data_IF_245204977190
#
_entry.id   IF_245204977190
#
_cell.length_a   1.000
_cell.length_b   1.000
_cell.length_c   1.000
_cell.angle_alpha   90.00
_cell.angle_beta   90.00
_cell.angle_gamma   90.00
#
_symmetry.space_group_name_H-M   'P 1'
#
loop_
_entity.id
_entity.type
_entity.pdbx_description
1 polymer ?
2 polymer ?
3 non-polymer ?
4 non-polymer ?
5 non-polymer ?
6 non-polymer ?
7 water ?
#
# COMPACT_ATOMS: atom_id res chain seq x y z
N UNK A 1 -4.10 -12.16 7.41
CA UNK A 1 -2.65 -12.29 7.68
C UNK A 1 -2.37 -13.58 8.47
N UNK A 2 -1.43 -14.42 7.98
CA UNK A 2 -1.02 -15.69 8.62
C UNK A 2 0.35 -15.49 9.31
N UNK A 3 0.43 -15.87 10.57
CA UNK A 3 1.67 -15.86 11.34
C UNK A 3 2.23 -14.51 11.71
N UNK A 4 1.38 -13.49 11.77
CA UNK A 4 1.78 -12.15 12.17
C UNK A 4 1.43 -11.89 13.62
N UNK A 5 1.24 -10.63 13.95
CA UNK A 5 0.82 -10.21 15.30
C UNK A 5 -0.22 -9.09 15.15
N UNK A 6 -0.91 -8.75 16.23
CA UNK A 6 -1.87 -7.65 16.23
C UNK A 6 -1.04 -6.36 16.03
N UNK A 7 -1.50 -5.46 15.13
CA UNK A 7 -0.81 -4.19 14.97
C UNK A 7 -1.31 -3.34 16.15
N UNK A 8 -0.42 -2.88 17.06
CA UNK A 8 -0.92 -2.08 18.19
C UNK A 8 -1.72 -0.91 17.65
N UNK A 9 -2.92 -0.67 18.22
CA UNK A 9 -3.82 0.40 17.78
C UNK A 9 -3.08 1.74 17.54
N UNK A 10 -3.23 2.28 16.32
CA UNK A 10 -2.60 3.54 15.90
C UNK A 10 -1.23 3.37 15.27
N UNK A 11 -0.67 2.13 15.24
CA UNK A 11 0.65 1.90 14.64
C UNK A 11 0.60 1.59 13.12
N UNK A 12 -0.61 1.38 12.60
CA UNK A 12 -0.86 1.16 11.18
C UNK A 12 -1.91 2.23 10.77
N UNK A 13 -1.62 3.55 10.92
CA UNK A 13 -2.71 4.54 10.76
C UNK A 13 -3.14 4.87 9.33
N UNK A 14 -2.45 4.35 8.34
CA UNK A 14 -2.78 4.50 6.92
C UNK A 14 -3.64 3.32 6.45
N UNK A 15 -3.81 2.30 7.30
CA UNK A 15 -4.61 1.11 6.92
C UNK A 15 -6.07 1.51 6.65
N UNK A 16 -6.64 1.02 5.55
CA UNK A 16 -8.03 1.29 5.21
C UNK A 16 -8.79 -0.05 5.22
N UNK A 17 -10.04 -0.01 5.69
CA UNK A 17 -10.93 -1.17 5.56
C UNK A 17 -11.99 -0.80 4.52
N UNK A 18 -12.15 -1.62 3.50
CA UNK A 18 -13.18 -1.40 2.49
C UNK A 18 -14.35 -2.33 2.76
N UNK A 19 -15.54 -1.74 2.75
CA UNK A 19 -16.81 -2.43 3.00
C UNK A 19 -17.78 -2.25 1.85
N UNK A 20 -18.62 -3.28 1.61
CA UNK A 20 -19.66 -3.23 0.57
C UNK A 20 -20.93 -3.74 1.26
N UNK A 21 -21.96 -2.87 1.37
CA UNK A 21 -23.20 -3.22 2.09
C UNK A 21 -22.87 -3.58 3.56
N UNK A 22 -21.86 -2.91 4.11
CA UNK A 22 -21.39 -3.14 5.47
C UNK A 22 -20.53 -4.37 5.70
N UNK A 23 -20.32 -5.20 4.66
CA UNK A 23 -19.52 -6.42 4.78
C UNK A 23 -18.07 -6.20 4.33
N UNK A 24 -17.14 -6.91 5.00
CA UNK A 24 -15.71 -6.86 4.68
C UNK A 24 -15.44 -7.24 3.23
N UNK A 25 -14.76 -6.35 2.51
CA UNK A 25 -14.38 -6.60 1.13
C UNK A 25 -12.88 -6.78 0.96
N UNK A 26 -12.10 -5.75 1.32
CA UNK A 26 -10.65 -5.69 1.06
C UNK A 26 -10.03 -4.65 1.99
N UNK A 27 -8.73 -4.49 1.83
CA UNK A 27 -7.95 -3.46 2.51
C UNK A 27 -7.62 -2.37 1.51
N UNK A 28 -6.95 -1.35 2.00
CA UNK A 28 -6.52 -0.20 1.22
C UNK A 28 -5.46 0.56 1.99
N UNK A 29 -4.89 1.57 1.33
CA UNK A 29 -3.87 2.43 1.94
C UNK A 29 -4.21 3.88 1.68
N UNK A 30 -4.28 4.66 2.74
CA UNK A 30 -4.53 6.08 2.64
C UNK A 30 -3.19 6.75 2.20
N UNK A 31 -3.20 7.58 1.14
CA UNK A 31 -1.93 8.23 0.71
C UNK A 31 -1.99 9.78 0.85
N UNK A 32 -3.17 10.32 1.11
CA UNK A 32 -3.41 11.74 1.48
C UNK A 32 -4.85 11.84 2.04
N UNK A 33 -5.42 13.03 2.28
CA UNK A 33 -6.74 13.06 2.92
C UNK A 33 -7.94 12.57 2.06
N UNK A 34 -7.77 12.46 0.74
CA UNK A 34 -8.88 12.11 -0.11
C UNK A 34 -8.67 10.82 -0.93
N UNK A 35 -7.43 10.38 -1.06
CA UNK A 35 -7.09 9.27 -1.96
C UNK A 35 -6.63 8.01 -1.24
N UNK A 36 -7.15 6.86 -1.70
CA UNK A 36 -6.83 5.53 -1.19
C UNK A 36 -6.32 4.63 -2.34
N UNK A 37 -5.26 3.86 -2.07
CA UNK A 37 -4.76 2.92 -3.07
C UNK A 37 -5.24 1.52 -2.61
N UNK A 38 -5.80 0.75 -3.53
CA UNK A 38 -6.24 -0.61 -3.23
C UNK A 38 -5.91 -1.51 -4.44
N UNK A 39 -6.48 -2.73 -4.49
CA UNK A 39 -6.24 -3.65 -5.59
C UNK A 39 -7.41 -3.64 -6.55
N UNK A 40 -7.13 -3.61 -7.86
CA UNK A 40 -8.19 -3.63 -8.89
C UNK A 40 -9.15 -4.83 -8.73
N UNK A 41 -8.61 -6.02 -8.37
CA UNK A 41 -9.41 -7.26 -8.30
C UNK A 41 -10.51 -7.23 -7.25
N UNK A 42 -10.38 -6.34 -6.23
CA UNK A 42 -11.41 -6.17 -5.19
C UNK A 42 -12.76 -5.71 -5.77
N UNK A 43 -12.77 -5.12 -6.97
CA UNK A 43 -13.97 -4.55 -7.58
C UNK A 43 -14.56 -5.37 -8.72
N UNK A 44 -14.02 -6.58 -8.95
CA UNK A 44 -14.49 -7.47 -10.04
C UNK A 44 -15.96 -7.85 -9.91
N UNK A 45 -16.46 -8.00 -8.67
CA UNK A 45 -17.81 -8.49 -8.46
C UNK A 45 -18.76 -7.48 -7.82
N UNK A 46 -18.44 -6.18 -7.89
CA UNK A 46 -19.29 -5.13 -7.32
C UNK A 46 -20.43 -4.75 -8.29
N UNK A 47 -21.67 -4.71 -7.78
CA UNK A 47 -22.84 -4.26 -8.56
C UNK A 47 -23.40 -3.00 -7.89
N UNK A 48 -23.38 -2.97 -6.54
CA UNK A 48 -23.82 -1.88 -5.68
C UNK A 48 -22.65 -0.92 -5.42
N UNK A 49 -22.25 -0.17 -6.47
CA UNK A 49 -21.17 0.82 -6.44
C UNK A 49 -21.41 1.94 -5.42
N UNK A 50 -22.69 2.23 -5.11
CA UNK A 50 -23.10 3.28 -4.16
C UNK A 50 -22.97 2.87 -2.69
N UNK A 51 -22.76 1.57 -2.43
CA UNK A 51 -22.65 1.05 -1.08
C UNK A 51 -21.20 0.68 -0.69
N UNK A 52 -20.22 1.28 -1.40
CA UNK A 52 -18.79 1.07 -1.16
C UNK A 52 -18.34 2.08 -0.12
N UNK A 53 -17.81 1.61 1.03
CA UNK A 53 -17.37 2.49 2.12
C UNK A 53 -15.92 2.21 2.48
N UNK A 54 -15.14 3.28 2.75
CA UNK A 54 -13.78 3.15 3.25
C UNK A 54 -13.81 3.60 4.71
N UNK A 55 -13.18 2.82 5.60
CA UNK A 55 -13.11 3.14 7.02
C UNK A 55 -11.64 3.35 7.35
N UNK A 56 -11.32 4.52 7.94
CA UNK A 56 -9.99 4.90 8.42
C UNK A 56 -10.03 4.88 9.93
N UNK A 57 -8.87 4.71 10.56
CA UNK A 57 -8.72 4.69 12.01
C UNK A 57 -9.35 3.46 12.66
N UNK A 58 -9.59 2.43 11.85
CA UNK A 58 -10.17 1.17 12.34
C UNK A 58 -9.08 0.34 13.03
N UNK A 59 -9.48 -0.43 14.03
CA UNK A 59 -8.56 -1.34 14.72
C UNK A 59 -9.27 -2.65 15.04
N UNK A 60 -10.29 -2.57 15.89
CA UNK A 60 -11.07 -3.71 16.37
C UNK A 60 -12.48 -3.65 15.76
N UNK A 61 -12.82 -4.66 14.95
CA UNK A 61 -14.12 -4.69 14.25
C UNK A 61 -15.34 -4.95 15.16
N UNK A 62 -15.10 -5.35 16.41
CA UNK A 62 -16.18 -5.69 17.33
C UNK A 62 -16.71 -4.48 18.13
N UNK A 63 -15.95 -3.37 18.18
CA UNK A 63 -16.36 -2.19 18.95
C UNK A 63 -16.08 -0.89 18.22
N UNK A 64 -16.88 0.12 18.51
CA UNK A 64 -16.71 1.48 17.99
C UNK A 64 -16.05 2.28 19.11
N UNK A 65 -14.81 2.73 18.91
CA UNK A 65 -14.14 3.51 19.96
C UNK A 65 -14.10 5.02 19.66
N UNK A 66 -14.65 5.46 18.52
CA UNK A 66 -14.71 6.86 18.16
C UNK A 66 -13.55 7.38 17.29
N UNK A 67 -12.51 6.57 17.08
CA UNK A 67 -11.41 6.96 16.17
C UNK A 67 -11.71 6.59 14.71
N UNK A 68 -12.73 5.75 14.49
CA UNK A 68 -13.11 5.33 13.13
C UNK A 68 -13.71 6.51 12.36
N UNK A 69 -13.41 6.59 11.07
CA UNK A 69 -13.96 7.60 10.19
C UNK A 69 -14.38 6.87 8.92
N UNK A 70 -15.68 6.92 8.59
CA UNK A 70 -16.22 6.26 7.39
C UNK A 70 -16.47 7.26 6.29
N UNK A 71 -16.11 6.89 5.06
CA UNK A 71 -16.34 7.75 3.91
C UNK A 71 -16.85 6.93 2.77
N UNK A 72 -17.79 7.48 1.99
CA UNK A 72 -18.28 6.83 0.77
C UNK A 72 -17.17 6.94 -0.25
N UNK A 73 -17.01 5.90 -1.08
CA UNK A 73 -16.03 5.91 -2.16
C UNK A 73 -16.73 6.55 -3.35
N UNK A 74 -16.28 7.74 -3.75
CA UNK A 74 -16.85 8.49 -4.88
C UNK A 74 -16.44 7.89 -6.22
N UNK A 75 -15.19 7.41 -6.32
CA UNK A 75 -14.69 6.88 -7.58
C UNK A 75 -13.65 5.81 -7.38
N UNK A 76 -13.68 4.82 -8.27
CA UNK A 76 -12.71 3.74 -8.30
C UNK A 76 -12.07 3.83 -9.67
N UNK A 77 -10.75 4.06 -9.72
CA UNK A 77 -10.01 4.23 -10.98
C UNK A 77 -9.08 3.04 -11.18
N UNK A 78 -9.24 2.35 -12.29
CA UNK A 78 -8.48 1.14 -12.60
C UNK A 78 -7.68 1.34 -13.89
N UNK A 79 -6.43 0.80 -14.01
CA UNK A 79 -5.73 0.92 -15.29
C UNK A 79 -6.43 0.17 -16.40
N UNK A 80 -6.41 0.73 -17.62
CA UNK A 80 -7.03 0.12 -18.81
C UNK A 80 -6.47 -1.30 -19.08
N UNK A 81 -5.22 -1.53 -18.65
CA UNK A 81 -4.51 -2.79 -18.86
C UNK A 81 -4.97 -3.91 -17.94
N UNK A 82 -5.69 -3.56 -16.83
CA UNK A 82 -6.18 -4.58 -15.91
C UNK A 82 -7.34 -5.35 -16.57
N UNK A 83 -7.29 -6.67 -16.47
CA UNK A 83 -8.33 -7.55 -17.01
C UNK A 83 -9.06 -8.28 -15.85
N UNK A 84 -10.39 -8.05 -15.64
CA UNK A 84 -11.10 -8.73 -14.55
C UNK A 84 -10.94 -10.26 -14.59
N UNK A 85 -10.76 -10.84 -13.42
CA UNK A 85 -10.53 -12.27 -13.27
C UNK A 85 -9.07 -12.68 -13.44
N UNK A 86 -8.17 -11.71 -13.69
CA UNK A 86 -6.74 -11.99 -13.83
C UNK A 86 -5.95 -11.25 -12.74
N UNK A 87 -4.61 -11.35 -12.76
CA UNK A 87 -3.74 -10.79 -11.71
C UNK A 87 -2.88 -9.58 -12.12
N UNK A 88 -2.59 -9.39 -13.41
CA UNK A 88 -1.71 -8.30 -13.82
C UNK A 88 -2.33 -6.91 -13.66
N UNK A 89 -1.49 -5.90 -13.34
CA UNK A 89 -1.91 -4.49 -13.14
C UNK A 89 -2.96 -4.39 -12.02
N UNK A 90 -2.69 -5.06 -10.90
CA UNK A 90 -3.66 -5.17 -9.83
C UNK A 90 -3.63 -3.96 -8.88
N UNK A 91 -4.15 -2.85 -9.37
CA UNK A 91 -4.12 -1.59 -8.62
C UNK A 91 -5.39 -0.78 -8.90
N UNK A 92 -5.87 -0.08 -7.88
CA UNK A 92 -7.03 0.78 -7.97
C UNK A 92 -6.77 2.03 -7.16
N UNK A 93 -7.19 3.16 -7.69
CA UNK A 93 -7.07 4.42 -7.00
C UNK A 93 -8.48 4.89 -6.68
N UNK A 94 -8.74 5.15 -5.40
CA UNK A 94 -10.06 5.48 -4.89
C UNK A 94 -10.14 6.88 -4.35
N UNK A 95 -11.13 7.65 -4.85
CA UNK A 95 -11.38 9.01 -4.40
C UNK A 95 -12.49 8.97 -3.35
N UNK A 96 -12.22 9.50 -2.16
CA UNK A 96 -13.24 9.53 -1.12
C UNK A 96 -14.21 10.67 -1.40
N UNK A 97 -15.48 10.54 -1.00
CA UNK A 97 -16.51 11.58 -1.24
C UNK A 97 -16.19 12.87 -0.50
N UNK A 98 -15.62 12.75 0.70
CA UNK A 98 -15.20 13.85 1.57
C UNK A 98 -13.86 13.44 2.19
N UNK A 99 -12.92 14.39 2.40
CA UNK A 99 -11.64 14.00 3.03
C UNK A 99 -11.82 13.44 4.42
N UNK A 100 -10.89 12.56 4.80
CA UNK A 100 -10.78 12.10 6.17
C UNK A 100 -10.07 13.24 6.93
N UNK A 101 -10.24 13.28 8.23
CA UNK A 101 -9.56 14.23 9.10
C UNK A 101 -8.32 13.53 9.64
N UNK A 102 -7.12 14.11 9.42
CA UNK A 102 -5.92 13.49 9.98
C UNK A 102 -5.89 13.65 11.49
N UNK A 103 -5.58 12.56 12.18
CA UNK A 103 -5.52 12.50 13.67
C UNK A 103 -4.38 11.56 14.05
N UNK A 104 -4.15 11.35 15.36
CA UNK A 104 -3.13 10.37 15.77
C UNK A 104 -3.43 8.98 15.22
N UNK A 105 -4.72 8.69 14.92
CA UNK A 105 -5.10 7.36 14.41
C UNK A 105 -5.35 7.28 12.89
N UNK A 106 -5.33 8.45 12.18
CA UNK A 106 -5.58 8.47 10.71
C UNK A 106 -4.47 9.31 10.08
N UNK A 107 -3.55 8.66 9.39
CA UNK A 107 -2.35 9.32 8.80
C UNK A 107 -2.05 8.66 7.47
N UNK A 108 -1.75 9.42 6.42
CA UNK A 108 -1.43 8.76 5.17
C UNK A 108 -0.02 8.15 5.13
N UNK A 109 0.13 7.13 4.31
CA UNK A 109 1.44 6.56 4.00
C UNK A 109 2.02 7.38 2.84
N UNK A 110 3.36 7.64 2.81
CA UNK A 110 3.91 8.41 1.69
C UNK A 110 3.91 7.61 0.40
N UNK A 111 3.35 8.19 -0.67
CA UNK A 111 3.47 7.58 -1.98
C UNK A 111 4.84 8.12 -2.47
N UNK A 112 5.85 7.24 -2.70
CA UNK A 112 7.18 7.76 -3.04
C UNK A 112 7.31 8.18 -4.50
N UNK A 113 8.40 8.89 -4.86
CA UNK A 113 8.68 9.15 -6.27
C UNK A 113 9.18 7.84 -6.88
N UNK A 114 8.99 7.68 -8.18
CA UNK A 114 9.40 6.46 -8.89
C UNK A 114 10.89 6.11 -8.74
N UNK A 115 11.79 7.08 -9.01
CA UNK A 115 13.24 6.81 -8.95
C UNK A 115 13.69 6.43 -7.57
N UNK A 116 13.20 7.16 -6.55
CA UNK A 116 13.51 6.83 -5.17
C UNK A 116 13.03 5.40 -4.83
N UNK A 117 11.82 5.04 -5.30
CA UNK A 117 11.28 3.71 -5.00
C UNK A 117 12.07 2.58 -5.70
N UNK A 118 12.44 2.78 -6.96
CA UNK A 118 13.19 1.79 -7.75
C UNK A 118 14.66 1.65 -7.32
N UNK A 119 15.32 2.78 -7.03
CA UNK A 119 16.75 2.80 -6.68
C UNK A 119 17.07 2.55 -5.22
N UNK A 120 16.13 2.84 -4.30
CA UNK A 120 16.39 2.74 -2.88
C UNK A 120 15.43 1.80 -2.16
N UNK A 121 14.12 2.11 -2.21
CA UNK A 121 13.10 1.33 -1.50
C UNK A 121 13.06 -0.13 -1.91
N UNK A 122 13.24 -0.41 -3.21
CA UNK A 122 13.23 -1.75 -3.78
C UNK A 122 14.32 -2.66 -3.19
N UNK A 123 15.36 -2.07 -2.56
CA UNK A 123 16.49 -2.80 -1.95
C UNK A 123 16.40 -2.87 -0.44
N UNK A 124 15.31 -2.31 0.17
CA UNK A 124 15.12 -2.43 1.62
C UNK A 124 14.51 -3.85 1.73
N UNK A 125 15.19 -4.75 2.47
CA UNK A 125 14.78 -6.16 2.52
C UNK A 125 13.40 -6.41 3.11
N UNK A 126 13.16 -5.94 4.34
CA UNK A 126 11.90 -6.19 5.03
C UNK A 126 10.93 -5.03 4.96
N UNK A 127 9.64 -5.37 4.86
CA UNK A 127 8.53 -4.43 4.81
C UNK A 127 7.33 -5.02 5.52
N UNK A 128 6.39 -4.17 5.93
CA UNK A 128 5.20 -4.63 6.68
C UNK A 128 3.98 -4.75 5.79
N UNK A 129 3.25 -5.85 5.97
CA UNK A 129 2.00 -6.13 5.27
C UNK A 129 0.94 -6.26 6.35
N UNK A 130 -0.26 -5.72 6.12
CA UNK A 130 -1.28 -5.71 7.15
C UNK A 130 -2.71 -5.85 6.64
N UNK A 131 -3.61 -6.28 7.52
CA UNK A 131 -5.02 -6.43 7.18
C UNK A 131 -5.83 -7.26 8.16
N UNK A 132 -7.14 -7.28 7.92
CA UNK A 132 -8.11 -8.01 8.74
C UNK A 132 -8.50 -9.33 8.05
N UNK A 133 -7.66 -9.79 7.14
CA UNK A 133 -7.86 -11.00 6.37
C UNK A 133 -7.82 -12.27 7.20
N UNK A 134 -7.99 -13.40 6.52
CA UNK A 134 -7.97 -14.73 7.16
C UNK A 134 -6.66 -14.97 7.89
N UNK A 135 -6.77 -15.50 9.10
CA UNK A 135 -5.63 -15.80 9.97
C UNK A 135 -4.92 -17.09 9.54
N UNK A 136 -5.61 -17.89 8.71
CA UNK A 136 -5.15 -19.18 8.22
C UNK A 136 -5.76 -19.41 6.87
N UNK A 137 -5.13 -20.25 6.07
CA UNK A 137 -5.71 -20.67 4.79
C UNK A 137 -7.01 -21.44 5.16
N UNK A 138 -8.15 -21.07 4.55
CA UNK A 138 -9.47 -21.63 4.83
C UNK A 138 -9.91 -21.45 6.30
N UNK A 139 -9.46 -20.34 6.91
CA UNK A 139 -9.74 -20.01 8.29
C UNK A 139 -10.54 -18.72 8.46
N UNK A 140 -10.83 -18.36 9.71
CA UNK A 140 -11.59 -17.17 10.05
C UNK A 140 -10.72 -15.90 9.85
N UNK A 141 -11.39 -14.78 9.60
CA UNK A 141 -10.74 -13.45 9.47
C UNK A 141 -10.48 -12.89 10.88
N UNK A 142 -9.61 -11.89 10.97
CA UNK A 142 -9.24 -11.27 12.24
C UNK A 142 -10.19 -10.18 12.64
N UNK A 143 -10.43 -10.05 13.96
CA UNK A 143 -11.22 -8.97 14.53
C UNK A 143 -10.32 -7.77 14.79
N UNK A 144 -9.03 -8.00 15.06
CA UNK A 144 -8.07 -6.90 15.27
C UNK A 144 -7.13 -6.85 14.09
N UNK A 145 -6.72 -5.64 13.69
CA UNK A 145 -5.82 -5.48 12.56
C UNK A 145 -4.51 -6.23 12.82
N UNK A 146 -4.07 -7.02 11.84
CA UNK A 146 -2.85 -7.81 11.94
C UNK A 146 -1.76 -7.23 11.05
N UNK A 147 -0.50 -7.46 11.41
CA UNK A 147 0.70 -6.97 10.69
C UNK A 147 1.75 -8.06 10.66
N UNK A 148 2.49 -8.12 9.56
CA UNK A 148 3.53 -9.11 9.35
C UNK A 148 4.72 -8.46 8.65
N UNK A 149 5.93 -8.78 9.14
CA UNK A 149 7.17 -8.34 8.50
C UNK A 149 7.56 -9.42 7.46
N UNK A 150 7.80 -9.01 6.21
CA UNK A 150 8.13 -9.92 5.10
C UNK A 150 9.36 -9.48 4.32
N UNK A 151 10.25 -10.43 3.92
CA UNK A 151 11.39 -10.04 3.05
C UNK A 151 10.99 -10.08 1.58
N UNK A 152 11.51 -9.14 0.81
CA UNK A 152 11.26 -9.04 -0.62
C UNK A 152 12.32 -9.87 -1.36
N UNK A 153 11.92 -10.52 -2.44
CA UNK A 153 12.80 -11.33 -3.27
C UNK A 153 12.93 -10.72 -4.67
N UNK A 154 14.07 -10.97 -5.34
CA UNK A 154 14.21 -10.60 -6.75
C UNK A 154 13.36 -11.67 -7.47
N UNK A 155 12.66 -11.28 -8.56
CA UNK A 155 11.74 -12.16 -9.30
C UNK A 155 12.41 -13.47 -9.79
N UNK A 156 13.68 -13.39 -10.26
CA UNK A 156 14.45 -14.59 -10.70
C UNK A 156 14.57 -15.55 -9.50
N UNK A 157 14.94 -15.01 -8.31
CA UNK A 157 15.08 -15.78 -7.08
C UNK A 157 13.75 -16.37 -6.60
N UNK A 158 12.62 -15.63 -6.81
CA UNK A 158 11.28 -16.11 -6.43
C UNK A 158 10.87 -17.31 -7.28
N UNK A 159 11.09 -17.23 -8.61
CA UNK A 159 10.80 -18.29 -9.59
C UNK A 159 11.66 -19.55 -9.38
N UNK A 160 12.94 -19.35 -9.00
CA UNK A 160 13.91 -20.40 -8.70
C UNK A 160 13.54 -21.17 -7.43
N UNK A 161 13.05 -20.45 -6.39
CA UNK A 161 12.68 -21.00 -5.09
C UNK A 161 11.26 -21.58 -5.02
N UNK A 162 10.44 -21.33 -6.06
CA UNK A 162 9.05 -21.78 -6.08
C UNK A 162 8.80 -23.08 -6.81
N UNK A 163 7.93 -23.92 -6.22
CA UNK A 163 7.49 -25.21 -6.76
C UNK A 163 6.58 -24.99 -7.97
N UNK A 164 6.73 -25.82 -9.02
CA UNK A 164 5.90 -25.74 -10.23
C UNK A 164 4.52 -26.33 -9.91
N UNK A 165 3.44 -25.70 -10.41
CA UNK A 165 2.08 -26.16 -10.14
C UNK A 165 1.23 -26.40 -11.39
N UNK A 166 1.48 -25.66 -12.46
CA UNK A 166 0.73 -25.76 -13.70
C UNK A 166 -0.50 -24.88 -13.69
N UNK A 167 -0.70 -24.08 -14.78
CA UNK A 167 -1.79 -23.10 -14.95
C UNK A 167 -1.69 -21.94 -13.93
N UNK A 168 -0.54 -21.84 -13.25
CA UNK A 168 -0.22 -20.81 -12.26
C UNK A 168 0.11 -19.49 -12.98
N UNK A 169 -0.31 -18.31 -12.46
CA UNK A 169 0.01 -17.06 -13.17
C UNK A 169 1.49 -16.70 -13.10
N UNK A 170 2.01 -16.07 -14.17
CA UNK A 170 3.41 -15.62 -14.25
C UNK A 170 3.61 -14.39 -13.34
N UNK A 171 4.86 -14.16 -12.90
CA UNK A 171 5.23 -12.99 -12.10
C UNK A 171 5.74 -11.98 -13.13
N UNK A 172 5.00 -10.87 -13.32
CA UNK A 172 5.33 -9.86 -14.33
C UNK A 172 6.17 -8.74 -13.70
N UNK A 173 6.60 -7.76 -14.51
CA UNK A 173 7.33 -6.59 -14.02
C UNK A 173 6.43 -5.63 -13.19
N UNK A 174 5.12 -5.88 -13.18
CA UNK A 174 4.13 -5.10 -12.41
C UNK A 174 3.82 -5.75 -11.06
N UNK A 175 4.64 -6.75 -10.68
CA UNK A 175 4.51 -7.48 -9.43
C UNK A 175 5.88 -7.70 -8.79
N UNK A 176 5.89 -8.14 -7.53
CA UNK A 176 7.06 -8.64 -6.83
C UNK A 176 6.65 -9.68 -5.78
N UNK A 177 7.58 -10.57 -5.44
CA UNK A 177 7.40 -11.61 -4.42
C UNK A 177 7.94 -11.11 -3.10
N UNK A 178 7.25 -11.47 -2.01
CA UNK A 178 7.66 -11.22 -0.65
C UNK A 178 7.08 -12.24 0.29
N UNK A 179 7.83 -12.58 1.31
CA UNK A 179 7.36 -13.53 2.31
C UNK A 179 8.29 -14.70 2.55
N UNK A 180 7.69 -15.87 2.88
CA UNK A 180 8.44 -17.08 3.25
C UNK A 180 7.86 -18.31 2.56
N UNK A 181 8.73 -19.27 2.21
CA UNK A 181 8.36 -20.50 1.51
C UNK A 181 8.18 -21.71 2.46
N UNK A 182 8.25 -21.51 3.79
CA UNK A 182 8.13 -22.61 4.76
C UNK A 182 6.71 -22.82 5.35
N UNK A 183 5.70 -22.18 4.77
CA UNK A 183 4.30 -22.31 5.19
C UNK A 183 3.93 -21.71 6.53
N UNK A 184 4.70 -20.75 7.01
CA UNK A 184 4.44 -20.15 8.31
C UNK A 184 3.82 -18.76 8.31
N UNK A 185 4.23 -17.90 7.35
CA UNK A 185 3.82 -16.48 7.35
C UNK A 185 3.50 -15.98 5.96
N UNK A 186 2.36 -15.27 5.82
CA UNK A 186 1.92 -14.74 4.54
C UNK A 186 0.72 -13.80 4.71
N UNK A 187 0.36 -13.12 3.61
CA UNK A 187 -0.85 -12.33 3.55
C UNK A 187 -1.92 -13.39 3.19
N UNK A 188 -3.20 -13.07 3.33
CA UNK A 188 -4.23 -14.08 3.02
C UNK A 188 -5.48 -13.42 2.41
N UNK A 189 -6.54 -14.22 2.12
CA UNK A 189 -7.78 -13.67 1.57
C UNK A 189 -8.32 -12.58 2.47
N UNK A 190 -8.79 -11.49 1.86
CA UNK A 190 -9.33 -10.40 2.65
C UNK A 190 -8.29 -9.34 2.97
N UNK A 191 -6.99 -9.67 2.85
CA UNK A 191 -5.92 -8.66 3.04
C UNK A 191 -5.68 -7.88 1.74
N UNK A 192 -6.15 -8.42 0.61
CA UNK A 192 -6.01 -7.82 -0.73
C UNK A 192 -6.26 -6.32 -0.70
N UNK A 193 -5.39 -5.57 -1.37
CA UNK A 193 -5.51 -4.11 -1.46
C UNK A 193 -4.80 -3.36 -0.36
N UNK A 194 -4.44 -4.09 0.71
CA UNK A 194 -3.74 -3.50 1.86
C UNK A 194 -2.29 -3.12 1.55
N UNK A 195 -1.67 -2.37 2.47
CA UNK A 195 -0.30 -1.90 2.24
C UNK A 195 0.81 -2.93 2.44
N UNK A 196 1.86 -2.78 1.62
CA UNK A 196 3.18 -3.37 1.79
C UNK A 196 3.99 -2.06 1.95
N UNK A 197 4.33 -1.73 3.19
CA UNK A 197 4.95 -0.46 3.63
C UNK A 197 6.42 -0.65 3.95
N UNK A 198 7.27 0.24 3.44
CA UNK A 198 8.71 0.13 3.60
C UNK A 198 9.26 1.35 4.35
N UNK A 199 10.05 1.09 5.40
CA UNK A 199 10.70 2.11 6.21
C UNK A 199 12.05 2.50 5.58
N UNK A 200 12.31 3.79 5.54
CA UNK A 200 13.59 4.32 5.06
C UNK A 200 13.86 5.65 5.74
N UNK A 201 14.97 5.71 6.52
CA UNK A 201 15.44 6.89 7.25
C UNK A 201 14.33 7.62 8.05
N UNK A 202 13.59 6.86 8.85
CA UNK A 202 12.58 7.37 9.75
C UNK A 202 11.19 7.60 9.18
N UNK A 203 10.95 7.22 7.90
CA UNK A 203 9.65 7.44 7.22
C UNK A 203 9.18 6.20 6.49
N UNK A 204 7.85 5.98 6.47
CA UNK A 204 7.24 4.82 5.80
C UNK A 204 6.67 5.21 4.44
N UNK A 205 6.87 4.33 3.45
CA UNK A 205 6.45 4.54 2.06
C UNK A 205 5.64 3.35 1.52
N UNK A 206 4.78 3.63 0.55
CA UNK A 206 3.99 2.60 -0.12
C UNK A 206 4.82 1.99 -1.25
N UNK A 207 5.13 0.70 -1.10
CA UNK A 207 5.89 -0.02 -2.14
C UNK A 207 5.11 -1.15 -2.79
N UNK A 208 4.12 -1.67 -2.08
CA UNK A 208 3.36 -2.79 -2.65
C UNK A 208 1.91 -2.78 -2.22
N UNK A 209 1.10 -3.55 -2.94
CA UNK A 209 -0.32 -3.76 -2.61
C UNK A 209 -0.50 -5.29 -2.50
N UNK A 210 -1.13 -5.75 -1.41
CA UNK A 210 -1.45 -7.20 -1.28
C UNK A 210 -2.30 -7.57 -2.51
N UNK A 211 -1.83 -8.55 -3.29
CA UNK A 211 -2.52 -8.88 -4.53
C UNK A 211 -3.01 -10.36 -4.60
N UNK A 212 -2.07 -11.32 -4.59
CA UNK A 212 -2.41 -12.75 -4.72
C UNK A 212 -1.30 -13.72 -4.25
N UNK A 213 -1.63 -15.00 -4.26
CA UNK A 213 -0.76 -16.09 -3.89
C UNK A 213 -1.45 -17.40 -4.18
N UNK A 214 -0.71 -18.53 -4.13
CA UNK A 214 -1.30 -19.85 -4.44
C UNK A 214 -1.68 -20.52 -3.14
N UNK A 215 -2.72 -19.99 -2.51
CA UNK A 215 -3.17 -20.39 -1.18
C UNK A 215 -2.32 -19.64 -0.15
N UNK A 216 -2.86 -19.46 1.06
CA UNK A 216 -2.13 -18.72 2.09
C UNK A 216 -1.08 -19.54 2.77
N UNK A 217 0.16 -19.02 2.78
CA UNK A 217 1.32 -19.64 3.42
C UNK A 217 1.49 -21.10 2.96
N UNK A 218 1.44 -21.32 1.65
CA UNK A 218 1.60 -22.64 1.05
C UNK A 218 3.11 -22.89 0.96
N UNK A 219 3.59 -24.07 1.44
CA UNK A 219 5.01 -24.45 1.39
C UNK A 219 5.48 -24.35 -0.07
N UNK A 220 6.64 -23.74 -0.30
CA UNK A 220 7.21 -23.59 -1.62
C UNK A 220 6.70 -22.38 -2.40
N UNK A 221 5.88 -21.51 -1.76
CA UNK A 221 5.33 -20.32 -2.42
C UNK A 221 5.47 -19.06 -1.60
N UNK A 222 5.52 -17.91 -2.29
CA UNK A 222 5.64 -16.59 -1.67
C UNK A 222 4.40 -15.78 -1.98
N UNK A 223 4.18 -14.70 -1.23
CA UNK A 223 3.09 -13.77 -1.51
C UNK A 223 3.46 -12.90 -2.71
N UNK A 224 2.46 -12.51 -3.51
CA UNK A 224 2.68 -11.67 -4.70
C UNK A 224 2.03 -10.31 -4.43
N UNK A 225 2.78 -9.25 -4.72
CA UNK A 225 2.35 -7.89 -4.43
C UNK A 225 2.44 -7.04 -5.68
N UNK A 226 1.51 -6.09 -5.86
CA UNK A 226 1.56 -5.19 -7.03
C UNK A 226 2.76 -4.27 -6.83
N UNK A 227 3.60 -4.11 -7.86
CA UNK A 227 4.81 -3.27 -7.77
C UNK A 227 4.40 -1.81 -8.02
N UNK A 228 4.08 -1.10 -6.93
CA UNK A 228 3.55 0.28 -6.92
C UNK A 228 4.42 1.28 -7.73
N UNK A 229 5.75 1.10 -7.72
CA UNK A 229 6.69 2.01 -8.41
C UNK A 229 6.38 2.15 -9.91
N UNK A 230 5.78 1.12 -10.53
CA UNK A 230 5.40 1.12 -11.94
C UNK A 230 4.24 2.11 -12.21
N UNK A 231 3.50 2.50 -11.14
CA UNK A 231 2.27 3.28 -11.22
C UNK A 231 2.34 4.68 -10.65
N UNK A 232 3.50 5.11 -10.12
CA UNK A 232 3.61 6.43 -9.51
C UNK A 232 3.10 7.55 -10.43
N UNK A 233 3.62 7.62 -11.66
CA UNK A 233 3.25 8.68 -12.60
C UNK A 233 1.76 8.60 -12.96
N UNK A 234 1.23 7.37 -13.13
CA UNK A 234 -0.17 7.11 -13.43
C UNK A 234 -1.07 7.67 -12.30
N UNK A 235 -0.74 7.34 -11.05
CA UNK A 235 -1.46 7.80 -9.85
C UNK A 235 -1.38 9.34 -9.71
N UNK A 236 -0.15 9.93 -9.81
CA UNK A 236 0.02 11.38 -9.66
C UNK A 236 -0.82 12.16 -10.65
N UNK A 237 -0.84 11.72 -11.91
CA UNK A 237 -1.61 12.39 -12.96
C UNK A 237 -3.12 12.34 -12.64
N UNK A 238 -3.63 11.18 -12.20
CA UNK A 238 -5.03 11.04 -11.81
C UNK A 238 -5.42 11.90 -10.61
N UNK A 239 -4.52 12.01 -9.62
CA UNK A 239 -4.81 12.83 -8.43
C UNK A 239 -4.85 14.34 -8.74
N UNK A 240 -4.23 14.76 -9.84
CA UNK A 240 -4.22 16.18 -10.27
C UNK A 240 -5.41 16.47 -11.20
N UNK A 241 -6.29 15.47 -11.44
CA UNK A 241 -7.42 15.61 -12.35
C UNK A 241 -8.75 15.82 -11.63
N UNK A 242 -9.69 16.50 -12.31
CA UNK A 242 -11.02 16.76 -11.79
C UNK A 242 -11.84 15.49 -11.78
N UNK A 243 -12.69 15.27 -10.76
CA UNK A 243 -13.58 14.10 -10.78
C UNK A 243 -14.48 14.07 -12.03
N UNK A 244 -14.80 12.84 -12.49
CA UNK A 244 -15.65 12.57 -13.66
C UNK A 244 -16.87 11.79 -13.18
N UNK A 245 -18.08 12.00 -13.78
CA UNK A 245 -19.26 11.23 -13.31
C UNK A 245 -19.09 9.71 -13.45
N UNK A 246 -19.79 8.96 -12.61
CA UNK A 246 -19.73 7.49 -12.59
C UNK A 246 -18.65 7.00 -11.64
N UNK A 247 -18.98 6.00 -10.81
CA UNK A 247 -18.06 5.48 -9.81
C UNK A 247 -16.84 4.80 -10.46
N UNK A 248 -17.05 3.86 -11.38
CA UNK A 248 -15.90 3.19 -11.98
C UNK A 248 -15.34 3.94 -13.16
N UNK A 249 -14.02 4.18 -13.15
CA UNK A 249 -13.34 4.83 -14.25
C UNK A 249 -12.13 3.99 -14.69
N UNK A 250 -12.05 3.70 -16.00
CA UNK A 250 -10.89 3.00 -16.53
C UNK A 250 -9.99 4.08 -17.14
N UNK A 251 -8.75 4.17 -16.66
CA UNK A 251 -7.82 5.18 -17.16
C UNK A 251 -6.69 4.56 -17.93
N UNK A 252 -6.29 5.14 -19.08
CA UNK A 252 -5.19 4.54 -19.85
C UNK A 252 -3.91 4.35 -19.05
N UNK A 253 -3.28 3.20 -19.23
CA UNK A 253 -1.99 2.91 -18.61
C UNK A 253 -1.10 2.46 -19.79
N UNK A 254 0.14 3.00 -19.95
CA UNK A 254 0.83 4.01 -19.12
C UNK A 254 0.15 5.39 -19.05
N UNK B 1 24.96 10.87 -9.02
CA UNK B 1 25.09 10.94 -7.56
C UNK B 1 23.89 10.24 -6.87
N UNK B 2 22.66 10.48 -7.36
CA UNK B 2 21.43 9.91 -6.79
C UNK B 2 21.40 8.38 -6.82
N UNK B 3 22.07 7.77 -7.82
CA UNK B 3 22.16 6.30 -7.95
C UNK B 3 22.90 5.66 -6.76
N UNK B 4 23.93 6.34 -6.21
CA UNK B 4 24.69 5.84 -5.06
C UNK B 4 24.18 6.37 -3.71
N UNK B 5 23.69 5.45 -2.85
CA UNK B 5 23.13 5.68 -1.50
C UNK B 5 22.14 6.87 -1.44
N UNK B 6 21.27 6.97 -2.47
CA UNK B 6 20.23 7.99 -2.62
C UNK B 6 20.81 9.43 -2.66
N UNK B 7 22.08 9.53 -3.05
CA UNK B 7 22.84 10.77 -3.12
C UNK B 7 23.00 11.44 -1.77
N UNK B 8 22.84 10.66 -0.70
CA UNK B 8 22.87 11.14 0.68
C UNK B 8 21.54 11.77 1.14
N UNK B 9 20.52 11.81 0.25
CA UNK B 9 19.22 12.43 0.58
C UNK B 9 18.39 11.57 1.53
N UNK B 10 17.70 12.21 2.48
CA UNK B 10 16.81 11.48 3.38
C UNK B 10 15.59 10.98 2.60
N UNK B 11 15.09 11.78 1.65
CA UNK B 11 13.93 11.43 0.84
C UNK B 11 14.25 11.37 -0.65
N UNK B 12 13.88 12.40 -1.45
CA UNK B 12 14.04 12.36 -2.90
C UNK B 12 15.33 12.99 -3.37
N UNK B 13 15.86 12.50 -4.48
CA UNK B 13 17.12 12.98 -5.04
C UNK B 13 16.95 13.31 -6.52
N UNK B 14 17.49 14.47 -6.94
CA UNK B 14 17.49 14.92 -8.33
C UNK B 14 18.93 15.22 -8.78
N UNK B 15 19.37 14.52 -9.85
CA UNK B 15 20.69 14.69 -10.45
C UNK B 15 20.65 15.88 -11.37
N UNK B 16 21.73 16.67 -11.38
CA UNK B 16 21.87 17.85 -12.22
C UNK B 16 23.21 17.79 -12.99
N UNK B 17 23.38 18.69 -13.98
CA UNK B 17 24.58 18.78 -14.82
C UNK B 17 25.85 18.89 -13.98
N UNK B 18 26.84 18.05 -14.30
CA UNK B 18 28.10 17.99 -13.58
C UNK B 18 27.98 17.26 -12.26
N UNK B 19 28.69 17.76 -11.22
CA UNK B 19 28.66 17.15 -9.88
C UNK B 19 27.57 17.82 -8.99
N UNK B 20 26.40 18.14 -9.57
CA UNK B 20 25.30 18.78 -8.85
C UNK B 20 24.15 17.81 -8.50
N UNK B 21 23.66 17.92 -7.26
CA UNK B 21 22.60 17.08 -6.70
C UNK B 21 21.67 17.96 -5.87
N UNK B 22 20.33 17.78 -6.01
CA UNK B 22 19.38 18.52 -5.20
C UNK B 22 18.47 17.48 -4.51
N UNK B 23 18.43 17.50 -3.16
CA UNK B 23 17.54 16.64 -2.39
C UNK B 23 16.22 17.37 -2.30
N UNK B 24 15.13 16.61 -2.23
CA UNK B 24 13.81 17.20 -2.11
C UNK B 24 13.05 16.37 -1.09
N UNK B 25 11.88 16.86 -0.70
CA UNK B 25 11.04 16.23 0.29
C UNK B 25 9.63 16.09 -0.25
N UNK B 26 8.88 15.15 0.31
CA UNK B 26 7.46 14.95 0.01
C UNK B 26 6.73 16.18 0.57
N UNK B 27 5.50 16.47 0.08
CA UNK B 27 4.66 17.55 0.65
C UNK B 27 4.50 17.31 2.15
N UNK B 28 4.39 18.39 2.93
CA UNK B 28 4.26 18.29 4.38
C UNK B 28 5.62 18.20 5.08
N UNK B 29 6.71 18.38 4.31
CA UNK B 29 8.09 18.39 4.79
C UNK B 29 8.88 19.51 4.10
N UNK B 30 9.92 20.02 4.78
CA UNK B 30 10.86 20.99 4.20
C UNK B 30 12.28 20.49 4.38
N UNK B 31 13.14 20.83 3.43
CA UNK B 31 14.55 20.45 3.41
C UNK B 31 15.33 21.33 4.42
N UNK B 32 16.15 20.70 5.25
CA UNK B 32 16.97 21.44 6.23
C UNK B 32 18.12 22.12 5.49
N UNK B 33 18.84 23.04 6.18
CA UNK B 33 19.99 23.75 5.59
C UNK B 33 21.17 22.82 5.26
N UNK B 34 21.19 21.58 5.82
CA UNK B 34 22.19 20.57 5.45
C UNK B 34 22.00 20.11 3.98
N UNK B 35 20.83 20.42 3.41
CA UNK B 35 20.49 20.07 2.03
C UNK B 35 20.16 18.60 1.81
N UNK B 36 20.05 17.79 2.90
CA UNK B 36 19.75 16.34 2.79
C UNK B 36 18.53 15.90 3.63
N UNK B 37 18.38 16.49 4.82
CA UNK B 37 17.35 16.09 5.79
C UNK B 37 16.02 16.76 5.52
N UNK B 38 14.93 16.04 5.88
CA UNK B 38 13.56 16.52 5.73
C UNK B 38 12.91 16.62 7.09
N UNK B 39 12.26 17.75 7.36
CA UNK B 39 11.60 17.95 8.64
C UNK B 39 10.09 18.21 8.41
N UNK B 40 9.17 17.66 9.23
CA UNK B 40 7.74 17.94 9.01
C UNK B 40 7.38 19.43 9.15
N UNK B 41 6.48 19.89 8.29
CA UNK B 41 5.97 21.26 8.35
C UNK B 41 4.49 21.23 8.79
N UNK B 42 3.92 20.01 8.88
CA UNK B 42 2.51 19.81 9.27
C UNK B 42 2.43 18.93 10.50
N UNK B 43 1.25 18.89 11.12
CA UNK B 43 1.01 18.09 12.31
C UNK B 43 1.03 16.59 12.02
N UNK B 44 0.45 16.16 10.88
CA UNK B 44 0.37 14.73 10.50
C UNK B 44 1.07 14.46 9.17
N UNK B 45 2.43 14.54 9.12
CA UNK B 45 3.12 14.31 7.84
C UNK B 45 2.95 12.84 7.46
N UNK B 46 2.99 12.56 6.17
CA UNK B 46 2.89 11.18 5.72
C UNK B 46 4.01 10.28 6.26
N UNK B 47 3.68 9.00 6.46
CA UNK B 47 4.68 8.00 6.80
C UNK B 47 5.31 8.07 8.15
N UNK B 48 4.73 8.86 9.09
CA UNK B 48 5.17 8.95 10.48
C UNK B 48 4.01 8.47 11.34
N UNK B 49 4.33 7.81 12.44
CA UNK B 49 3.35 7.24 13.38
C UNK B 49 3.27 8.08 14.64
N UNK B 50 2.20 8.92 14.75
CA UNK B 50 2.10 9.83 15.90
C UNK B 50 2.28 9.22 17.29
N UNK B 51 1.68 8.06 17.57
CA UNK B 51 1.82 7.46 18.91
C UNK B 51 3.27 7.03 19.21
N UNK B 52 4.07 6.76 18.15
CA UNK B 52 5.47 6.39 18.31
C UNK B 52 6.34 7.65 18.36
N UNK B 53 5.99 8.68 17.55
CA UNK B 53 6.68 9.98 17.51
C UNK B 53 6.57 10.73 18.85
N UNK B 54 5.35 10.74 19.45
CA UNK B 54 5.02 11.41 20.72
C UNK B 54 5.73 10.80 21.94
N UNK B 55 6.17 9.52 21.87
CA UNK B 55 6.87 8.87 22.96
C UNK B 55 8.34 8.60 22.64
X LIG C 1 -12.26 -12.99 3.57
X LIG C 1 -13.51 -12.13 3.28
X LIG C 1 -14.34 -12.12 4.57
X LIG C 1 -13.06 -10.67 3.06
X LIG C 1 -14.21 -12.75 2.05
X LIG C 1 -15.64 -12.26 1.75
X LIG C 1 -16.19 -13.00 0.65
X LIG C 1 -13.40 -12.94 0.85
X LIG C 1 -12.89 -14.05 0.30
X LIG C 1 -13.13 -15.18 0.69
X LIG C 1 -12.03 -13.87 -0.91
X LIG C 1 -12.15 -14.64 -2.09
X LIG C 1 -11.35 -14.38 -3.21
X LIG C 1 -10.43 -13.32 -3.21
X LIG C 1 -10.33 -12.55 -2.05
X LIG C 1 -11.12 -12.80 -0.91
X LIG C 1 -9.42 -11.38 -1.85
X LIG C 1 -9.45 -10.49 -2.70
X LIG C 1 -8.55 -11.25 -0.87
X LIG C 1 -9.61 -13.04 -4.43
X LIG C 1 -10.31 -12.59 -5.58
X LIG C 1 -9.65 -12.23 -6.76
X LIG C 1 -8.24 -12.22 -6.74
X LIG C 1 -7.57 -12.60 -5.62
X LIG C 1 -8.22 -12.99 -4.49
X LIG C 1 -7.27 -13.37 -3.42
X LIG C 1 -7.66 -14.29 -2.72
X LIG C 1 -6.07 -12.83 -3.13
X LIG C 1 -5.08 -13.07 -2.25
X LIG C 1 -4.53 -12.12 -1.39
X LIG C 1 -3.53 -12.45 -0.46
X LIG C 1 -3.08 -13.76 -0.36
X LIG C 1 -3.63 -14.75 -1.19
X LIG C 1 -4.64 -14.42 -2.11
X LIG C 1 -3.14 -16.17 -1.11
X LIG C 1 -3.89 -17.10 -1.36
X LIG C 1 -1.87 -16.39 -0.76
X LIG C 1 -7.62 -11.81 -7.84
X LIG C 1 -6.16 -11.67 -7.91
X LIG D 1 -13.62 -0.36 15.83
X LIG E 1 -18.92 10.71 3.08
X LIG E 1 -18.69 11.55 4.26
X LIG E 1 -19.91 11.31 2.21
X LIG E 1 -17.74 10.50 2.34
X LIG E 1 -19.43 9.43 3.55
X LIG F 1 -22.32 -6.26 -4.65
X LIG F 1 -22.53 -4.83 -4.72
X LIG F 1 -22.87 -6.91 -5.84
X LIG F 1 -20.88 -6.51 -4.55
X LIG F 1 -22.99 -6.79 -3.46
X LIG G 1 4.72 -17.90 -6.19
X LIG G 1 3.94 -16.75 -5.79
X LIG G 1 5.48 -17.59 -7.41
X LIG G 1 5.64 -18.26 -5.11
X LIG G 1 3.77 -18.98 -6.48
X LIG H 1 0.54 12.96 -2.72
X LIG H 1 1.36 13.67 -1.72
X LIG H 1 -0.45 13.89 -3.28
X LIG H 1 1.40 12.46 -3.80
X LIG H 1 -0.14 11.81 -2.12
X LIG I 1 -14.24 -10.58 -1.43
X LIG I 1 -13.33 -10.24 -0.39
X LIG I 1 -13.84 -9.96 -2.75
X LIG I 1 -14.11 -10.87 -3.83
X LIG I 1 -12.41 -9.49 -2.76
X LIG I 1 -11.74 -9.79 -3.97
X LIG J 1 -14.19 -3.27 -13.10
X LIG J 1 -12.89 -3.80 -13.37
X LIG J 1 -15.21 -4.38 -13.01
X LIG J 1 -16.49 -3.85 -12.64
X LIG J 1 -15.34 -5.12 -14.33
X LIG J 1 -15.72 -6.46 -14.11
X LIG K 1 4.35 0.55 11.33
X LIG K 1 3.16 -0.01 10.79
X LIG K 1 4.95 -0.31 12.42
X LIG K 1 6.03 0.38 13.06
X LIG K 1 3.93 -0.74 13.45
X LIG K 1 4.54 -1.35 14.57
#
# INVERSE_FOLDING_TARGET
IVGGKVCPKGECPWQVLLLVNGAQLCGGTLINTIWVVSAAHCFDKIKNWRNLIAVLGEHDLSEHDGDEQSRRVAQVIIPSTYVPGTTNHDIALLRLHQPVVLTDHVVPLCLPERTFSERTLAFVRFSLVSGWGQLLDRGATALELMVLNVPRLMTQDCLQQSRKVGDSPNITEYMFCAGYSDGSKDSCKGDSGGPHATHYRGTWYLTGIVSWGQGCATVGHFGVYTRVSQYIEWLQKLMRSEPRPGVLLRAPFP
ICVNENGGCEQYCSDHTGTKRSCRCHEGYSLLADGVSCTPTVEYPCGKIPILEKR
1NL C1 C2 C3 C4 C5 C6 O7 N8 C9 O10 C11 C12 C13 C14 C15 C16 C17 O18 O19 C20 C21 C22 C23 N24 C25 C26 O27 N28 C29 C30 C31 C32 C33 C34 C35 O36 N37 O38 C39
CA CA
SO4 S O1 O2 O3 O4
SO4 S O1 O2 O3 O4
SO4 S O1 O2 O3 O4
SO4 S O1 O2 O3 O4
GOL C1 O1 C2 O2 C3 O3
GOL C1 O1 C2 O2 C3 O3
GOL C1 O1 C2 O2 C3 O3
#
